data_IF_478224817370
#
_entry.id   IF_478224817370
#
_cell.length_a   1.000
_cell.length_b   1.000
_cell.length_c   1.000
_cell.angle_alpha   90.00
_cell.angle_beta   90.00
_cell.angle_gamma   90.00
#
_symmetry.space_group_name_H-M   'P 1'
#
loop_
_entity.id
_entity.type
_entity.pdbx_description
1 polymer ?
#
# COMPACT_ATOMS: atom_id res chain seq x y z
N UNK A 1 9.25 -28.23 11.35
CA UNK A 1 8.05 -28.08 11.01
C UNK A 1 8.66 -27.25 9.48
N UNK A 2 7.92 -27.84 8.59
CA UNK A 2 8.27 -26.95 7.40
C UNK A 2 7.10 -25.32 7.30
N UNK A 3 7.93 -24.19 6.94
CA UNK A 3 6.95 -23.25 6.94
C UNK A 3 6.24 -23.39 5.88
N UNK A 4 4.71 -23.15 6.34
CA UNK A 4 3.91 -22.96 5.80
C UNK A 4 3.70 -22.05 4.49
N UNK A 5 3.87 -22.44 3.58
CA UNK A 5 3.86 -21.47 2.27
C UNK A 5 2.51 -20.56 2.17
N UNK A 6 2.13 -19.92 3.17
CA UNK A 6 1.31 -18.84 2.87
C UNK A 6 0.94 -17.73 1.52
N UNK A 7 0.65 -17.88 0.70
CA UNK A 7 0.23 -16.43 -0.46
C UNK A 7 -0.59 -16.12 -0.32
N UNK A 8 -0.61 -14.63 0.26
CA UNK A 8 -1.85 -13.75 0.30
C UNK A 8 -1.85 -12.58 -1.18
N UNK A 9 -2.88 -12.56 -1.72
CA UNK A 9 -2.84 -11.34 -2.54
C UNK A 9 -3.73 -10.99 -2.81
N UNK A 10 -3.94 -8.99 -3.13
CA UNK A 10 -4.89 -8.27 -3.18
C UNK A 10 -5.85 -8.72 -4.47
N UNK A 11 -6.83 -8.59 -4.44
CA UNK A 11 -7.90 -8.79 -5.70
C UNK A 11 -8.35 -7.76 -6.09
N UNK A 12 -9.04 -7.00 -5.31
CA UNK A 12 -10.16 -5.74 -5.59
C UNK A 12 -9.78 -4.70 -4.05
N UNK A 13 -9.83 -3.52 -4.41
CA UNK A 13 -10.47 -2.90 -3.58
C UNK A 13 -11.64 -2.05 -3.75
N UNK A 14 -12.00 -1.06 -3.41
CA UNK A 14 -13.50 -0.65 -3.33
C UNK A 14 -13.43 0.87 -2.69
N UNK A 15 -13.88 1.61 -2.30
CA UNK A 15 -13.56 2.99 -1.65
C UNK A 15 -14.98 3.71 -2.00
N UNK A 16 -15.87 4.14 -1.03
CA UNK A 16 -16.71 5.23 -1.05
C UNK A 16 -16.60 6.35 0.34
N UNK A 17 -17.14 7.25 -0.26
CA UNK A 17 -16.81 8.29 0.44
C UNK A 17 -15.30 8.91 1.00
N UNK A 18 -14.56 8.52 0.49
CA UNK A 18 -13.11 8.57 0.89
C UNK A 18 -12.31 9.85 -0.26
N UNK A 19 -11.96 10.76 0.57
CA UNK A 19 -11.33 12.13 -0.13
C UNK A 19 -12.22 12.49 -0.92
N UNK A 20 -11.54 12.45 -2.26
CA UNK A 20 -12.57 12.95 -3.58
C UNK A 20 -13.02 11.92 -3.99
N UNK A 21 -12.85 10.98 -3.78
CA UNK A 21 -13.76 9.56 -3.96
C UNK A 21 -15.17 9.31 -3.50
N UNK A 22 -16.13 9.73 -4.07
CA UNK A 22 -17.29 9.46 -3.95
C UNK A 22 -17.38 7.85 -3.68
N UNK A 23 -17.52 7.51 -5.12
CA UNK A 23 -17.30 5.83 -5.44
C UNK A 23 -15.78 5.12 -6.44
N UNK A 24 -15.17 4.54 -6.29
CA UNK A 24 -14.66 3.77 -7.13
C UNK A 24 -14.28 2.11 -6.77
N UNK A 25 -14.19 1.60 -8.08
CA UNK A 25 -13.57 0.23 -7.78
C UNK A 25 -12.12 0.06 -8.48
N UNK A 26 -11.26 -0.44 -7.96
CA UNK A 26 -10.19 -1.48 -8.74
C UNK A 26 -9.89 -2.98 -8.70
N UNK A 27 -10.13 -3.40 -9.48
CA UNK A 27 -9.72 -4.77 -9.33
C UNK A 27 -8.36 -5.32 -10.46
N UNK A 28 -7.59 -6.17 -9.50
CA UNK A 28 -6.08 -6.85 -9.82
C UNK A 28 -6.19 -7.09 -11.37
N UNK A 29 -5.53 -7.28 -12.29
CA UNK A 29 -5.30 -7.99 -13.66
C UNK A 29 -5.70 -9.30 -13.47
N UNK A 30 -4.81 -10.05 -12.41
CA UNK A 30 -5.09 -11.42 -11.73
C UNK A 30 -7.02 -11.77 -11.85
N UNK A 31 -7.75 -11.19 -11.29
CA UNK A 31 -8.68 -11.27 -10.84
C UNK A 31 -9.47 -10.87 -11.73
N UNK A 32 -9.04 -9.93 -12.71
CA UNK A 32 -10.09 -9.83 -13.77
C UNK A 32 -10.16 -10.74 -15.37
N UNK A 33 -8.86 -11.50 -14.78
CA UNK A 33 -8.74 -12.42 -15.83
C UNK A 33 -9.33 -13.61 -15.28
N UNK A 34 -9.66 -13.57 -14.25
CA UNK A 34 -10.01 -15.02 -13.24
C UNK A 34 -8.93 -15.75 -12.95
N UNK A 35 -7.98 -15.25 -12.84
CA UNK A 35 -6.66 -16.39 -12.72
C UNK A 35 -6.11 -16.10 -11.04
N UNK A 36 -6.97 -16.45 -10.06
CA UNK A 36 -6.98 -15.89 -8.39
C UNK A 36 -6.00 -16.32 -8.10
N UNK A 37 -5.34 -17.85 -8.53
CA UNK A 37 -4.31 -17.97 -8.09
C UNK A 37 -2.89 -18.65 -8.69
N UNK A 38 -2.87 -17.25 -9.48
CA UNK A 38 -2.03 -16.74 -9.76
C UNK A 38 -0.35 -16.33 -8.95
N UNK A 39 0.88 -16.61 -9.48
CA UNK A 39 2.24 -16.88 -8.91
C UNK A 39 2.98 -16.47 -9.13
N UNK A 40 2.67 -15.16 -10.35
CA UNK A 40 3.40 -14.14 -11.44
C UNK A 40 3.06 -12.91 -11.27
N UNK A 41 3.62 -12.04 -11.97
CA UNK A 41 3.38 -10.56 -12.17
C UNK A 41 1.68 -10.37 -12.06
N UNK A 42 1.54 -9.39 -11.38
CA UNK A 42 0.26 -8.59 -10.95
C UNK A 42 0.44 -7.50 -10.34
N UNK A 43 0.44 -6.21 -11.93
CA UNK A 43 1.46 -5.35 -11.85
C UNK A 43 -0.53 -4.28 -12.56
N UNK A 44 -0.40 -3.20 -11.48
CA UNK A 44 -1.14 -2.07 -11.53
C UNK A 44 -0.83 -1.00 -11.21
N UNK A 45 -0.84 -0.53 -12.69
CA UNK A 45 -0.79 1.48 -12.75
C UNK A 45 -1.83 2.45 -12.52
N UNK A 46 -2.40 3.66 -11.98
CA UNK A 46 -3.17 3.94 -11.42
C UNK A 46 -2.73 5.70 -12.43
N UNK A 47 -3.42 6.14 -13.45
CA UNK A 47 -3.15 6.88 -14.22
C UNK A 47 -3.97 8.21 -13.90
N UNK A 48 -3.67 8.91 -14.63
CA UNK A 48 -4.28 10.46 -14.76
C UNK A 48 -3.95 11.83 -14.26
N UNK A 49 -4.91 12.62 -14.32
CA UNK A 49 -4.55 14.41 -13.35
C UNK A 49 -4.53 14.32 -12.23
N UNK A 50 -3.53 15.51 -11.95
CA UNK A 50 -3.75 15.50 -10.41
C UNK A 50 -4.35 15.81 -10.01
N UNK A 51 -4.70 15.54 -8.69
CA UNK A 51 -5.93 16.08 -7.88
C UNK A 51 -7.14 14.83 -8.31
N UNK A 52 -6.93 13.75 -9.46
CA UNK A 52 -7.80 12.97 -9.42
C UNK A 52 -8.45 11.72 -8.61
N UNK A 53 -7.97 11.58 -7.20
CA UNK A 53 -7.84 10.66 -6.77
C UNK A 53 -6.95 9.44 -6.62
N UNK A 54 -5.99 9.08 -7.62
CA UNK A 54 -4.88 8.59 -7.54
C UNK A 54 -4.04 7.77 -6.06
N UNK A 55 -3.74 8.80 -5.34
CA UNK A 55 -3.42 9.09 -3.95
C UNK A 55 -3.85 8.25 -3.09
N UNK A 56 -5.63 8.69 -3.44
CA UNK A 56 -6.66 8.23 -2.49
C UNK A 56 -6.39 6.32 -2.14
N UNK A 57 -6.17 5.87 -3.14
CA UNK A 57 -5.97 4.60 -3.46
C UNK A 57 -4.78 4.04 -2.40
N UNK A 58 -3.74 4.85 -2.45
CA UNK A 58 -2.85 4.41 -1.85
C UNK A 58 -2.83 4.19 -0.30
N UNK A 59 -3.49 5.92 0.16
CA UNK A 59 -3.54 6.01 1.23
C UNK A 59 -4.80 5.43 1.85
N UNK A 60 -6.13 5.03 1.00
CA UNK A 60 -6.87 4.26 1.97
C UNK A 60 -6.37 2.58 1.91
N UNK A 61 -4.93 1.78 1.96
CA UNK A 61 -4.56 1.18 1.71
C UNK A 61 -3.55 0.72 2.97
N UNK A 62 -3.06 1.99 3.49
CA UNK A 62 -2.19 2.73 4.37
C UNK A 62 -3.04 2.56 5.32
N UNK A 63 -3.99 2.74 5.56
CA UNK A 63 -5.52 2.69 6.96
C UNK A 63 -5.36 0.93 6.95
N UNK A 64 -5.97 0.73 5.65
CA UNK A 64 -6.13 -0.99 6.31
C UNK A 64 -4.84 -1.66 6.45
N UNK A 65 -3.75 -1.29 5.99
CA UNK A 65 -2.13 -2.08 6.54
C UNK A 65 -2.86 -1.96 8.19
N UNK A 66 -2.33 -0.64 8.54
CA UNK A 66 -2.71 -0.08 9.85
C UNK A 66 -3.93 -1.22 10.85
N UNK A 67 -4.71 -0.95 10.24
CA UNK A 67 -5.75 -1.59 10.93
C UNK A 67 -5.42 -3.31 10.83
N UNK A 68 -5.10 -3.96 10.23
CA UNK A 68 -5.05 -4.90 10.03
C UNK A 68 -3.60 -5.57 10.27
N UNK A 69 -3.01 -4.88 10.79
CA UNK A 69 -1.78 -4.96 11.97
C UNK A 69 -1.89 -4.67 12.86
N UNK A 70 -3.23 -4.48 13.51
CA UNK A 70 -3.73 -3.86 15.23
C UNK A 70 -3.29 -2.66 15.46
N UNK A 71 -2.64 -2.01 14.87
CA UNK A 71 -2.30 -0.30 15.48
C UNK A 71 -3.94 0.64 15.26
N UNK A 72 -3.60 1.59 15.81
CA UNK A 72 -4.46 2.92 15.94
C UNK A 72 -4.56 3.56 14.59
N UNK A 73 -5.66 3.45 13.76
CA UNK A 73 -5.96 5.37 13.53
C UNK A 73 -5.55 6.36 13.49
N UNK A 74 -4.93 7.00 13.05
CA UNK A 74 -4.13 8.63 13.10
C UNK A 74 -5.31 9.34 13.32
N UNK A 75 -5.29 10.07 14.32
CA UNK A 75 -6.72 11.56 14.20
C UNK A 75 -7.12 12.20 12.49
N UNK A 76 -6.00 12.21 12.09
CA UNK A 76 -5.82 13.09 10.81
C UNK A 76 -6.59 12.05 10.00
N UNK A 77 -6.84 11.44 10.22
CA UNK A 77 -7.83 10.54 9.49
C UNK A 77 -9.27 10.46 9.33
N UNK A 78 -9.74 11.34 10.07
CA UNK A 78 -10.53 12.56 9.74
C UNK A 78 -11.12 12.96 8.50
N UNK A 79 -9.65 13.86 8.02
CA UNK A 79 -9.74 14.75 6.69
C UNK A 79 -9.64 13.48 5.36
N UNK A 80 -9.62 12.18 5.38
CA UNK A 80 -9.38 11.37 4.87
C UNK A 80 -10.99 11.04 4.58
N UNK A 81 -11.93 11.28 5.27
CA UNK A 81 -13.67 11.22 5.14
C UNK A 81 -14.03 12.37 4.21
N UNK A 82 -15.04 11.99 3.46
CA UNK A 82 -14.87 12.73 2.00
C UNK A 82 -15.73 14.29 3.21
N UNK A 83 -15.83 15.61 2.11
CA UNK A 83 -16.63 16.74 3.32
C UNK A 83 -17.95 16.80 3.07
N UNK A 84 -18.39 16.44 2.03
CA UNK A 84 -19.72 15.84 1.68
C UNK A 84 -20.32 14.24 2.32
N UNK A 85 -19.87 13.85 2.86
CA UNK A 85 -19.81 12.52 3.40
C UNK A 85 -20.01 12.55 5.09
N UNK A 86 -20.89 11.56 5.86
CA UNK A 86 -20.79 11.76 6.68
C UNK A 86 -20.20 9.65 7.27
N UNK A 87 -19.48 9.31 6.52
CA UNK A 87 -19.38 7.93 6.86
C UNK A 87 -18.48 7.95 5.63
N UNK A 88 -16.81 7.13 5.13
CA UNK A 88 -16.37 6.34 4.48
C UNK A 88 -16.26 5.26 4.53
N UNK A 89 -16.32 4.30 3.59
CA UNK A 89 -16.27 2.78 3.88
C UNK A 89 -14.87 2.46 2.56
N UNK A 90 -14.42 1.37 3.11
CA UNK A 90 -12.99 0.50 2.13
C UNK A 90 -13.10 -0.46 2.30
N UNK A 91 -12.93 -1.61 1.17
CA UNK A 91 -13.34 -3.00 0.88
C UNK A 91 -12.35 -3.26 0.53
N UNK A 92 -11.31 -4.16 0.75
CA UNK A 92 -10.49 -4.86 0.13
C UNK A 92 -10.80 -6.28 -0.05
N UNK A 93 -10.31 -6.91 -1.10
CA UNK A 93 -10.74 -8.61 -1.84
C UNK A 93 -9.49 -8.99 -1.36
N UNK A 94 -9.08 -10.23 -0.66
CA UNK A 94 -8.04 -10.78 -0.78
C UNK A 94 -8.42 -12.33 -1.28
N UNK A 95 -7.00 -12.76 -2.29
CA UNK A 95 -7.02 -14.30 -1.96
C UNK A 95 -6.29 -14.61 -1.24
N UNK A 96 -6.36 -16.04 -0.59
CA UNK A 96 -5.72 -16.87 0.08
C UNK A 96 -5.32 -17.97 -0.35
N UNK A 97 -3.92 -18.49 -0.57
CA UNK A 97 -3.77 -19.70 -0.83
C UNK A 97 -2.98 -20.42 0.39
N UNK A 98 -3.27 -21.26 0.90
CA UNK A 98 -2.53 -22.50 1.87
C UNK A 98 -2.29 -23.89 1.25
N UNK A 99 -1.19 -24.37 1.96
CA UNK A 99 -0.93 -25.35 1.59
C UNK A 99 -2.32 -26.79 1.39
N UNK A 100 -3.37 -26.37 2.21
CA UNK A 100 -4.91 -27.44 2.34
C UNK A 100 -5.49 -26.58 1.73
N UNK A 101 -5.87 -25.21 2.32
CA UNK A 101 -7.22 -24.00 1.66
C UNK A 101 -6.69 -22.99 1.05
N UNK A 102 -7.68 -22.83 0.24
CA UNK A 102 -7.72 -21.41 -0.75
C UNK A 102 -9.03 -20.94 -0.19
N UNK A 103 -9.12 -19.58 -0.54
CA UNK A 103 -10.65 -18.85 -0.35
C UNK A 103 -10.14 -17.45 -0.46
N UNK A 104 -11.27 -16.88 -1.45
CA UNK A 104 -11.60 -15.01 -1.03
C UNK A 104 -11.95 -14.71 0.19
N UNK A 105 -11.07 -14.08 0.47
CA UNK A 105 -11.54 -12.85 2.09
C UNK A 105 -11.61 -11.84 1.65
N UNK A 106 -13.17 -11.06 1.78
CA UNK A 106 -13.15 -9.66 2.18
C UNK A 106 -13.10 -9.06 3.34
N UNK A 107 -12.50 -8.06 3.28
CA UNK A 107 -12.43 -6.95 4.87
C UNK A 107 -13.01 -5.86 4.25
N UNK A 108 -14.54 -5.23 5.13
CA UNK A 108 -14.47 -3.99 5.10
C UNK A 108 -14.79 -3.19 6.52
N UNK A 109 -14.58 -2.04 6.51
CA UNK A 109 -14.42 -1.17 7.42
C UNK A 109 -15.17 0.16 7.11
N UNK A 110 -15.99 0.52 7.94
CA UNK A 110 -16.61 1.91 7.95
C UNK A 110 -16.30 2.76 9.22
N UNK A 111 -15.42 4.25 8.67
CA UNK A 111 -15.62 4.93 9.57
C UNK A 111 -16.67 6.23 9.50
N UNK A 112 -16.75 6.91 10.50
CA UNK A 112 -18.08 7.78 10.77
C UNK A 112 -17.19 8.85 11.25
N UNK A 113 -17.52 10.04 10.42
CA UNK A 113 -17.43 11.46 11.69
C UNK A 113 -18.58 11.99 12.47
N UNK A 114 -17.76 12.17 13.44
CA UNK A 114 -19.01 12.32 14.64
C UNK A 114 -18.72 14.17 15.01
N UNK A 115 -17.63 14.48 15.19
CA UNK A 115 -17.76 15.63 14.87
C UNK A 115 -16.47 16.52 13.92
N UNK A 116 -16.01 18.15 13.98
CA UNK A 116 -15.15 18.26 13.12
C UNK A 116 -13.65 17.83 13.16
N UNK A 117 -13.42 17.56 14.77
CA UNK A 117 -12.01 16.75 15.38
C UNK A 117 -12.53 15.46 15.57
N UNK A 118 -13.52 14.27 15.75
CA UNK A 118 -13.67 13.11 15.87
C UNK A 118 -14.19 12.55 14.80
N UNK A 119 -13.73 11.05 15.10
CA UNK A 119 -14.73 10.19 14.11
C UNK A 119 -14.59 8.48 14.87
N UNK A 120 -15.07 7.58 14.37
CA UNK A 120 -15.19 6.31 15.14
C UNK A 120 -15.19 5.58 13.72
N UNK A 121 -14.28 4.15 14.27
CA UNK A 121 -14.52 2.85 13.43
C UNK A 121 -16.20 2.22 13.72
N UNK A 122 -17.24 2.74 12.63
CA UNK A 122 -18.36 2.02 13.61
C UNK A 122 -18.98 0.80 12.84
N UNK A 123 -18.36 -0.02 12.02
CA UNK A 123 -18.66 -1.36 11.04
C UNK A 123 -17.03 -1.96 10.68
N UNK A 124 -16.90 -3.32 11.36
CA UNK A 124 -16.24 -4.50 10.39
C UNK A 124 -16.73 -5.08 9.85
N UNK A 125 -16.44 -5.58 8.68
CA UNK A 125 -17.15 -7.29 8.12
C UNK A 125 -15.61 -7.80 7.96
N UNK A 126 -15.90 -8.74 8.07
CA UNK A 126 -14.94 -9.80 7.50
C UNK A 126 -15.80 -10.75 7.27
N UNK A 127 -15.86 -11.07 5.80
CA UNK A 127 -16.61 -12.18 4.64
C UNK A 127 -15.62 -13.32 3.94
N UNK A 128 -15.72 -14.65 4.06
CA UNK A 128 -15.08 -15.51 3.38
C UNK A 128 -15.98 -16.28 2.46
N UNK A 129 -15.08 -17.06 1.33
CA UNK A 129 -15.65 -17.84 0.27
C UNK A 129 -14.80 -18.82 -0.34
N UNK A 130 -15.30 -19.98 0.79
CA UNK A 130 -13.76 -21.35 0.14
C UNK A 130 -13.79 -21.10 -1.36
N UNK A 131 -12.75 -22.05 -1.75
CA UNK A 131 -12.46 -22.25 -3.25
C UNK A 131 -13.13 -23.87 -3.14
N UNK A 132 -13.87 -24.21 -4.07
CA UNK A 132 -14.59 -25.50 -3.96
C UNK A 132 -13.46 -26.52 -4.89
N UNK A 133 -12.66 -25.84 -5.71
CA UNK A 133 -11.95 -26.08 -7.11
C UNK A 133 -11.81 -25.65 -8.28
N UNK A 134 -13.39 -25.51 -8.04
CA UNK A 134 -13.51 -24.65 -9.70
C UNK A 134 -14.23 -23.24 -9.62
N UNK A 135 -14.69 -22.95 -8.41
CA UNK A 135 -15.48 -22.07 -8.33
C UNK A 135 -15.32 -21.28 -6.94
N UNK A 136 -15.49 -20.12 -6.39
CA UNK A 136 -15.68 -20.05 -5.31
C UNK A 136 -16.63 -20.13 -4.38
N UNK A 137 -17.60 -20.85 -3.43
CA UNK A 137 -18.76 -21.29 -2.57
C UNK A 137 -19.50 -19.85 -2.34
N UNK A 138 -20.67 -19.89 -2.14
CA UNK A 138 -20.93 -18.90 -1.38
C UNK A 138 -20.50 -17.54 -0.72
N UNK A 139 -20.31 -16.45 -0.58
CA UNK A 139 -20.09 -15.69 0.51
C UNK A 139 -20.61 -16.13 1.70
N UNK A 140 -19.91 -16.23 2.79
CA UNK A 140 -20.80 -15.79 4.13
C UNK A 140 -19.96 -14.46 5.34
N UNK A 141 -20.56 -14.16 5.54
CA UNK A 141 -20.17 -13.08 6.85
C UNK A 141 -19.74 -14.04 8.15
N UNK A 142 -18.39 -13.99 8.02
CA UNK A 142 -17.34 -14.81 9.44
C UNK A 142 -17.55 -13.67 10.30
N UNK A 143 -17.35 -12.78 10.75
CA UNK A 143 -17.40 -11.87 11.67
C UNK A 143 -18.15 -10.37 10.94
N UNK A 144 -19.15 -9.65 11.52
CA UNK A 144 -19.87 -8.67 11.22
C UNK A 144 -20.13 -8.09 12.70
N UNK A 145 -19.05 -6.93 12.71
CA UNK A 145 -19.31 -6.13 13.88
C UNK A 145 -19.59 -4.84 14.01
N UNK A 146 -20.64 -4.03 14.72
CA UNK A 146 -21.42 -2.73 15.12
C UNK A 146 -20.85 -2.04 16.06
N UNK A 147 -19.99 -0.90 16.02
CA UNK A 147 -19.82 -0.57 17.43
C UNK A 147 -21.25 0.19 18.21
N UNK A 148 -22.12 0.41 18.07
CA UNK A 148 -23.08 0.92 18.29
C UNK A 148 -24.53 -0.43 17.74
N UNK A 149 -23.99 -1.38 17.77
CA UNK A 149 -25.27 -2.29 17.90
C UNK A 149 -25.47 -2.80 19.46
N UNK A 150 -27.07 -2.76 19.37
CA UNK A 150 -27.42 -3.22 20.61
C UNK A 150 -27.22 -4.94 20.64
N UNK A 151 -27.37 -5.49 19.38
CA UNK A 151 -27.58 -6.82 19.15
C UNK A 151 -26.17 -7.67 20.25
N UNK A 152 -26.29 -8.85 19.55
CA UNK A 152 -25.10 -9.82 19.56
C UNK A 152 -24.05 -8.99 19.43
N UNK A 153 -22.39 -9.22 20.35
CA UNK A 153 -20.93 -8.34 19.95
C UNK A 153 -20.83 -8.37 18.56
N UNK A 154 -21.32 -9.39 17.77
CA UNK A 154 -20.93 -9.49 16.52
C UNK A 154 -21.72 -10.49 16.17
N UNK A 155 -21.96 -10.61 14.19
CA UNK A 155 -23.01 -11.85 13.97
C UNK A 155 -22.18 -12.50 12.89
N UNK A 156 -21.95 -14.09 12.68
CA UNK A 156 -23.33 -14.34 12.91
C UNK A 156 -22.96 -14.97 14.47
N UNK A 157 -24.54 -15.20 15.04
CA UNK A 157 -24.58 -15.01 16.57
C UNK A 157 -24.17 -16.78 16.94
N UNK A 158 -24.27 -17.81 16.05
CA UNK A 158 -23.75 -18.98 16.49
C UNK A 158 -22.16 -18.58 16.62
N UNK A 159 -21.29 -18.49 15.97
CA UNK A 159 -20.14 -18.18 16.33
C UNK A 159 -19.58 -17.69 17.47
N UNK A 160 -20.24 -16.79 17.80
CA UNK A 160 -20.05 -16.03 18.82
C UNK A 160 -20.50 -16.86 20.07
N UNK A 161 -21.68 -17.18 20.21
CA UNK A 161 -21.66 -18.78 20.75
C UNK A 161 -20.85 -19.71 21.15
N UNK A 162 -20.58 -20.19 20.16
CA UNK A 162 -19.47 -21.22 19.34
C UNK A 162 -18.34 -20.92 20.80
N UNK A 163 -17.72 -19.77 20.36
CA UNK A 163 -16.14 -18.99 21.19
C UNK A 163 -16.86 -19.11 22.71
N UNK A 164 -17.57 -18.55 23.11
CA UNK A 164 -18.35 -18.23 24.50
C UNK A 164 -17.94 -19.70 25.15
N UNK A 165 -18.48 -20.72 24.21
CA UNK A 165 -19.03 -22.51 25.21
C UNK A 165 -17.24 -22.67 25.28
N UNK A 166 -16.21 -22.59 24.02
CA UNK A 166 -15.01 -22.99 24.44
C UNK A 166 -14.39 -22.26 25.63
N UNK A 167 -14.33 -21.24 25.66
CA UNK A 167 -13.58 -20.61 26.78
C UNK A 167 -15.02 -19.14 27.24
N UNK A 168 -15.53 -18.89 28.09
CA UNK A 168 -16.58 -17.83 28.77
C UNK A 168 -15.98 -16.58 29.17
N UNK A 169 -14.46 -16.73 28.97
CA UNK A 169 -13.83 -15.49 29.45
C UNK A 169 -14.15 -14.71 28.23
N UNK A 170 -14.03 -15.53 27.04
CA UNK A 170 -14.52 -14.73 25.66
C UNK A 170 -15.50 -13.52 25.54
N UNK A 171 -16.26 -13.76 26.42
CA UNK A 171 -17.58 -12.46 26.25
C UNK A 171 -16.56 -11.55 27.08
N UNK A 172 -16.21 -11.62 27.69
CA UNK A 172 -15.40 -10.35 29.18
C UNK A 172 -14.62 -10.03 27.71
N UNK A 173 -13.69 -10.54 27.26
CA UNK A 173 -12.56 -9.95 26.57
C UNK A 173 -12.86 -9.25 25.28
N UNK A 174 -14.22 -10.14 24.45
CA UNK A 174 -14.45 -9.34 22.81
C UNK A 174 -15.58 -8.26 23.67
N UNK A 175 -16.17 -7.88 25.10
CA UNK A 175 -16.45 -6.72 25.57
C UNK A 175 -15.59 -5.42 25.33
N UNK A 176 -13.96 -6.08 26.03
CA UNK A 176 -13.26 -5.61 25.84
C UNK A 176 -12.80 -4.57 25.07
N UNK A 177 -12.06 -5.97 23.91
CA UNK A 177 -12.20 -5.53 22.63
C UNK A 177 -12.92 -4.45 21.62
N UNK A 178 -14.53 -4.66 21.99
CA UNK A 178 -15.53 -3.54 21.84
C UNK A 178 -15.00 -2.04 22.07
N UNK A 179 -14.64 -2.09 23.43
CA UNK A 179 -14.48 -0.87 24.12
C UNK A 179 -12.84 -0.26 23.77
N UNK A 180 -12.27 -1.13 23.54
CA UNK A 180 -10.92 -0.52 23.21
C UNK A 180 -11.04 0.39 21.90
N UNK A 181 -11.73 -1.01 20.66
CA UNK A 181 -11.94 -0.61 19.05
C UNK A 181 -12.35 1.44 19.00
N UNK A 182 -13.69 1.48 19.98
CA UNK A 182 -14.62 2.76 20.25
C UNK A 182 -13.04 4.01 20.62
N UNK A 183 -12.61 3.39 21.62
CA UNK A 183 -11.35 4.35 22.17
C UNK A 183 -10.34 5.22 21.44
N UNK A 184 -9.89 3.74 20.80
CA UNK A 184 -8.79 3.98 20.69
C UNK A 184 -7.99 3.72 18.91
N UNK A 185 -9.35 3.94 18.37
CA UNK A 185 -9.42 3.42 16.51
C UNK A 185 -8.44 2.37 16.21
N UNK A 186 -8.43 1.52 17.00
CA UNK A 186 -8.28 0.28 16.56
C UNK A 186 -8.79 -0.88 16.16
N UNK A 187 -8.61 -1.59 15.10
CA UNK A 187 -9.77 -2.48 14.55
C UNK A 187 -10.08 -3.92 15.80
N UNK A 188 -11.37 -3.94 15.60
CA UNK A 188 -12.22 -4.89 16.15
C UNK A 188 -11.15 -6.47 16.17
N UNK A 189 -11.50 -6.23 14.78
CA UNK A 189 -10.97 -8.10 14.34
C UNK A 189 -9.64 -8.48 14.07
N UNK A 190 -9.08 -7.39 14.18
CA UNK A 190 -7.16 -7.32 13.78
C UNK A 190 -6.84 -6.58 15.08
N UNK A 191 -7.46 -5.70 15.72
CA UNK A 191 -6.56 -5.38 17.46
C UNK A 191 -6.48 -7.03 17.84
N UNK A 192 -5.06 -6.26 18.91
CA UNK A 192 -4.70 -7.38 20.01
C UNK A 192 -5.81 -8.06 20.39
N UNK A 193 -6.89 -7.38 21.13
CA UNK A 193 -7.71 -8.07 21.92
C UNK A 193 -8.65 -9.12 21.38
N UNK A 194 -9.24 -8.58 20.25
CA UNK A 194 -9.95 -9.27 19.74
C UNK A 194 -9.74 -10.39 18.69
N UNK A 195 -8.74 -10.02 17.44
CA UNK A 195 -7.61 -10.82 17.28
C UNK A 195 -7.58 -12.25 17.68
N UNK A 196 -6.75 -11.75 19.57
CA UNK A 196 -6.47 -12.53 20.15
C UNK A 196 -7.34 -13.65 20.57
N UNK A 197 -8.65 -13.48 20.68
CA UNK A 197 -10.38 -14.32 20.89
C UNK A 197 -9.91 -15.32 19.70
N UNK A 198 -10.05 -14.47 18.18
CA UNK A 198 -10.50 -15.12 17.32
C UNK A 198 -9.29 -16.28 16.87
N UNK A 199 -8.08 -16.18 17.17
CA UNK A 199 -7.25 -17.16 16.95
C UNK A 199 -6.56 -17.99 18.38
N UNK A 200 -8.07 -18.08 19.37
CA UNK A 200 -7.56 -18.77 20.52
C UNK A 200 -8.35 -20.16 20.22
N UNK A 201 -9.24 -20.35 19.66
CA UNK A 201 -9.71 -21.89 19.31
C UNK A 201 -9.41 -22.10 17.69
N UNK A 202 -8.55 -21.65 17.50
CA UNK A 202 -8.05 -22.20 15.90
C UNK A 202 -8.36 -23.62 15.83
N UNK A 203 -7.94 -24.72 16.43
CA UNK A 203 -8.60 -26.08 16.50
C UNK A 203 -9.72 -26.50 16.79
N UNK A 204 -10.50 -25.26 17.06
CA UNK A 204 -12.54 -25.93 17.45
C UNK A 204 -13.36 -24.69 16.88
N UNK A 205 -13.73 -23.68 17.50
CA UNK A 205 -14.80 -22.99 17.18
C UNK A 205 -14.26 -22.20 15.93
N UNK A 206 -13.05 -21.79 15.65
CA UNK A 206 -12.85 -20.58 14.60
C UNK A 206 -11.89 -21.54 13.71
N UNK A 207 -11.80 -22.99 13.78
CA UNK A 207 -11.18 -23.75 12.69
C UNK A 207 -10.98 -23.22 11.10
N UNK A 208 -12.63 -23.00 10.99
CA UNK A 208 -13.13 -22.50 9.50
C UNK A 208 -12.06 -21.02 8.72
N UNK A 209 -11.75 -20.04 10.48
CA UNK A 209 -11.73 -18.68 9.49
C UNK A 209 -10.38 -18.24 10.67
N UNK A 210 -9.63 -18.60 11.85
CA UNK A 210 -8.70 -17.95 12.16
C UNK A 210 -7.31 -17.97 11.09
N UNK A 211 -7.20 -18.83 10.28
CA UNK A 211 -6.14 -18.91 9.51
C UNK A 211 -6.89 -18.43 8.34
N UNK A 212 -7.86 -17.23 8.13
CA UNK A 212 -7.88 -16.27 7.52
C UNK A 212 -7.59 -14.82 8.46
N UNK A 213 -8.10 -14.90 9.61
CA UNK A 213 -7.08 -13.58 10.09
C UNK A 213 -5.96 -13.71 10.64
N UNK A 214 -5.18 -14.68 10.83
CA UNK A 214 -3.91 -14.94 10.70
C UNK A 214 -3.23 -14.71 9.27
N UNK A 215 -3.86 -15.33 8.03
CA UNK A 215 -2.79 -14.53 6.80
C UNK A 215 -2.80 -13.34 6.19
N UNK A 216 -4.17 -13.02 6.69
CA UNK A 216 -4.09 -11.56 6.75
C UNK A 216 -3.38 -10.87 7.50
N UNK A 217 -3.50 -11.12 8.67
CA UNK A 217 -2.51 -10.44 10.12
C UNK A 217 -1.34 -10.28 9.40
N UNK A 218 -0.49 -12.02 9.28
CA UNK A 218 0.68 -11.93 9.05
C UNK A 218 1.30 -11.05 7.29
N UNK A 219 0.19 -11.18 6.55
CA UNK A 219 0.50 -10.85 5.10
C UNK A 219 0.82 -8.73 5.13
N UNK A 220 -0.50 -7.94 5.96
CA UNK A 220 -0.51 -6.84 6.23
C UNK A 220 1.27 -6.58 6.79
N UNK A 221 1.43 -7.44 8.19
CA UNK A 221 2.50 -7.05 8.68
C UNK A 221 3.56 -7.45 7.80
N UNK A 222 3.63 -8.67 6.89
CA UNK A 222 5.38 -8.56 6.76
C UNK A 222 5.63 -8.90 5.37
N UNK A 223 4.22 -8.91 4.42
CA UNK A 223 4.44 -9.20 2.72
C UNK A 223 3.72 -7.48 2.01
N UNK A 224 2.93 -6.75 2.76
CA UNK A 224 2.81 -5.52 2.41
C UNK A 224 2.96 -4.47 2.37
N UNK A 225 3.35 -3.50 1.31
CA UNK A 225 4.10 -2.59 2.08
C UNK A 225 3.76 -1.19 1.18
N UNK A 226 3.50 0.13 1.79
CA UNK A 226 2.36 1.04 1.44
C UNK A 226 3.82 1.88 1.40
N UNK A 227 4.05 3.06 0.29
CA UNK A 227 4.86 3.59 0.02
C UNK A 227 4.11 5.18 -0.46
N UNK A 228 3.45 5.95 0.78
CA UNK A 228 2.95 7.01 0.51
C UNK A 228 3.55 8.43 0.07
N UNK A 229 3.39 9.33 -0.75
CA UNK A 229 4.19 10.70 -1.06
C UNK A 229 4.55 11.32 0.63
N UNK A 230 3.98 11.22 1.56
CA UNK A 230 5.09 11.55 2.86
C UNK A 230 6.12 10.92 2.99
N UNK A 231 6.01 9.50 2.34
CA UNK A 231 7.70 9.30 2.56
C UNK A 231 8.45 9.05 1.32
N UNK A 232 7.66 9.62 0.66
CA UNK A 232 8.71 10.30 -0.56
C UNK A 232 9.11 11.76 -0.65
N UNK A 233 8.66 12.78 0.43
CA UNK A 233 8.58 13.90 0.79
C UNK A 233 9.52 14.25 2.12
N UNK A 234 9.58 13.19 2.93
CA UNK A 234 10.33 12.74 3.86
C UNK A 234 12.22 12.72 3.06
N UNK A 235 12.31 11.75 2.27
CA UNK A 235 13.40 12.00 1.21
C UNK A 235 13.49 12.83 0.73
N UNK A 236 12.50 13.81 0.25
CA UNK A 236 13.22 15.40 -0.99
C UNK A 236 13.22 16.52 0.51
N UNK A 237 12.74 15.70 1.76
CA UNK A 237 13.30 16.73 3.07
C UNK A 237 14.21 16.40 3.99
N UNK A 238 15.19 15.93 2.86
CA UNK A 238 17.14 15.42 3.59
C UNK A 238 16.61 15.06 4.96
N UNK A 239 15.54 15.03 6.08
CA UNK A 239 15.93 14.03 7.18
C UNK A 239 15.91 12.84 7.39
N UNK A 240 15.73 11.56 6.55
CA UNK A 240 15.56 10.32 7.09
C UNK A 240 15.58 9.68 5.26
N UNK A 241 15.81 8.54 4.97
CA UNK A 241 15.44 7.64 4.22
C UNK A 241 14.78 6.36 4.93
N UNK A 242 13.93 5.99 4.94
CA UNK A 242 13.02 4.96 5.66
C UNK A 242 13.19 3.68 4.64
N UNK A 243 14.53 3.21 4.62
CA UNK A 243 14.75 1.94 3.91
C UNK A 243 13.32 0.95 3.99
N UNK A 244 12.62 0.71 3.86
CA UNK A 244 11.77 -0.12 3.91
C UNK A 244 12.14 -1.69 3.58
N UNK A 245 12.42 -2.48 4.58
CA UNK A 245 13.10 -3.72 3.77
C UNK A 245 12.38 -4.59 4.40
N UNK A 246 12.59 -6.56 3.76
CA UNK A 246 12.21 -7.54 4.15
C UNK A 246 13.71 -8.63 4.10
N UNK A 247 14.48 -9.16 5.29
CA UNK A 247 15.28 -9.78 5.10
C UNK A 247 14.72 -10.88 5.62
N UNK A 248 15.24 -12.12 5.48
CA UNK A 248 15.18 -13.65 5.37
C UNK A 248 16.50 -13.79 6.00
N UNK A 249 16.68 -13.93 7.33
CA UNK A 249 17.87 -14.31 7.95
C UNK A 249 17.67 -16.17 8.21
N UNK A 250 17.32 -16.61 7.82
CA UNK A 250 16.57 -18.06 7.63
C UNK A 250 15.70 -18.53 8.30
N UNK A 251 15.71 -18.70 9.80
CA UNK A 251 15.14 -19.19 10.70
C UNK A 251 14.01 -17.94 10.91
N UNK A 252 14.21 -16.83 10.60
CA UNK A 252 13.40 -15.38 11.24
C UNK A 252 13.52 -14.14 9.94
N UNK A 253 12.14 -14.02 9.24
CA UNK A 253 12.13 -12.93 9.05
C UNK A 253 12.04 -11.31 9.57
N UNK A 254 12.69 -10.80 9.04
CA UNK A 254 12.80 -9.34 10.03
C UNK A 254 12.32 -8.19 8.41
N UNK A 255 11.34 -7.35 9.22
CA UNK A 255 10.59 -6.76 7.92
C UNK A 255 10.40 -5.42 9.05
N UNK A 256 11.18 -4.45 8.71
CA UNK A 256 11.27 -2.85 9.40
C UNK A 256 11.90 -1.57 8.60
N UNK A 257 12.02 -0.63 9.00
CA UNK A 257 12.27 0.81 7.95
C UNK A 257 14.00 0.66 9.08
N UNK A 258 14.75 0.14 8.08
CA UNK A 258 15.91 0.85 8.81
C UNK A 258 16.55 2.37 8.41
N UNK A 259 16.37 3.17 9.96
CA UNK A 259 16.05 4.69 9.79
C UNK A 259 17.82 4.69 10.00
N UNK A 260 18.46 4.91 8.51
CA UNK A 260 19.49 5.49 8.64
C UNK A 260 19.38 7.37 8.44
N UNK A 261 19.96 8.13 8.28
CA UNK A 261 19.65 9.55 8.35
C UNK A 261 20.73 10.12 7.06
N UNK A 262 20.13 10.28 6.38
CA UNK A 262 20.32 10.84 4.91
C UNK A 262 21.78 11.82 5.06
N UNK A 263 20.59 13.19 5.67
CA UNK A 263 21.17 14.46 5.65
C UNK A 263 22.75 14.46 6.71
N UNK A 264 22.61 13.60 7.20
CA UNK A 264 24.11 13.86 8.43
C UNK A 264 24.61 12.28 9.14
N UNK A 265 25.71 11.76 9.51
CA UNK A 265 26.00 11.20 9.82
C UNK A 265 25.48 10.07 10.93
N UNK A 266 24.45 8.98 11.24
CA UNK A 266 23.77 8.60 12.86
C UNK A 266 24.44 7.76 12.95
N UNK A 267 24.44 7.52 14.58
CA UNK A 267 24.71 5.92 14.81
C UNK A 267 24.15 5.13 15.20
N UNK A 268 23.80 3.82 14.87
CA UNK A 268 23.28 2.72 14.81
C UNK A 268 24.04 1.41 15.26
N UNK A 269 22.89 0.37 16.24
CA UNK A 269 23.69 -0.80 16.57
C UNK A 269 24.06 -1.18 15.86
N UNK A 270 25.37 -2.36 16.68
CA UNK A 270 26.30 -3.04 15.48
C UNK A 270 25.26 -4.33 14.92
N UNK A 271 23.87 -4.75 15.71
CA UNK A 271 23.29 -5.16 14.86
C UNK A 271 22.59 -5.12 13.75
N UNK A 272 21.96 -3.69 13.43
CA UNK A 272 21.93 -2.51 12.68
C UNK A 272 22.83 -2.44 11.54
N UNK A 273 23.95 -2.37 11.75
CA UNK A 273 25.60 -2.13 11.08
C UNK A 273 25.32 -3.53 10.13
N UNK A 274 25.26 -4.66 10.65
CA UNK A 274 25.35 -5.78 10.19
C UNK A 274 24.40 -5.90 8.85
N UNK A 275 22.45 -5.76 9.79
CA UNK A 275 22.02 -5.65 8.79
C UNK A 275 21.89 -5.10 7.66
N UNK A 276 22.41 -4.21 8.13
CA UNK A 276 22.55 -2.61 6.47
C UNK A 276 23.37 -3.10 5.84
N UNK A 277 24.28 -3.68 6.11
CA UNK A 277 25.61 -4.23 4.97
C UNK A 277 25.08 -4.99 4.43
N UNK A 278 24.65 -6.14 4.89
CA UNK A 278 23.77 -7.28 3.77
C UNK A 278 22.70 -6.99 2.95
N UNK A 279 21.90 -5.91 3.21
CA UNK A 279 20.99 -5.44 2.31
C UNK A 279 21.22 -4.54 1.28
N UNK A 280 22.75 -3.77 1.63
CA UNK A 280 23.04 -3.02 0.37
C UNK A 280 23.91 -3.52 -0.41
N UNK A 281 24.29 -4.86 0.07
CA UNK A 281 25.32 -5.78 -0.33
C UNK A 281 24.35 -6.53 -1.81
N UNK A 282 23.57 -7.21 -1.41
CA UNK A 282 22.18 -7.36 -2.11
C UNK A 282 21.84 -6.51 -2.93
N UNK A 283 21.21 -5.02 -2.68
CA UNK A 283 20.90 -4.24 -3.38
C UNK A 283 21.73 -3.54 -4.65
N UNK A 284 23.33 -3.78 -4.55
CA UNK A 284 24.19 -3.57 -5.24
C UNK A 284 24.21 -4.68 -6.16
N UNK A 285 23.26 -5.41 -6.54
CA UNK A 285 23.66 -6.79 -7.34
C UNK A 285 22.99 -6.08 -8.27
N UNK A 286 21.58 -5.57 -7.87
CA UNK A 286 20.34 -5.37 -8.33
C UNK A 286 20.69 -4.11 -9.49
N UNK A 287 21.78 -2.76 -8.59
CA UNK A 287 21.76 -1.38 -8.77
C UNK A 287 22.37 -1.33 -9.95
N UNK A 288 23.38 -2.20 -10.03
CA UNK A 288 24.68 -2.18 -10.92
C UNK A 288 24.19 -2.89 -12.18
N UNK A 289 23.26 -3.39 -11.97
CA UNK A 289 22.50 -3.76 -13.72
C UNK A 289 21.39 -2.95 -14.22
N UNK A 290 21.08 -1.79 -12.98
CA UNK A 290 19.84 -0.71 -13.15
C UNK A 290 20.48 0.00 -13.58
N UNK A 291 21.67 0.80 -13.03
CA UNK A 291 22.13 1.88 -13.33
C UNK A 291 23.70 1.42 -13.20
N UNK A 292 24.43 1.27 -14.49
CA UNK A 292 25.34 0.66 -14.29
C UNK A 292 27.10 2.10 -14.02
N UNK A 293 27.19 0.97 -12.97
CA UNK A 293 28.38 1.94 -12.44
C UNK A 293 28.20 2.36 -11.29
N UNK A 294 26.93 2.52 -10.80
CA UNK A 294 26.71 2.68 -9.84
C UNK A 294 26.43 2.10 -8.51
N UNK A 295 27.13 2.56 -7.07
CA UNK A 295 27.24 1.55 -5.96
C UNK A 295 26.55 1.92 -4.90
N UNK A 296 26.43 1.62 -3.75
CA UNK A 296 25.86 2.45 -2.42
C UNK A 296 26.80 1.13 -1.23
N UNK A 297 26.87 2.21 -0.40
CA UNK A 297 27.63 1.59 0.80
C UNK A 297 27.83 2.14 1.95
N UNK A 298 27.98 1.73 3.41
CA UNK A 298 28.01 2.42 4.50
C UNK A 298 29.68 2.92 4.28
N UNK A 299 29.66 4.18 5.11
CA UNK A 299 30.94 4.94 5.45
C UNK A 299 31.04 4.96 6.84
N UNK A 300 32.12 3.79 7.85
CA UNK A 300 31.96 3.93 9.33
C UNK A 300 33.03 5.09 9.53
N UNK A 301 32.78 5.54 10.43
CA UNK A 301 33.16 6.64 11.57
C UNK A 301 34.15 5.86 12.33
N UNK A 302 33.57 4.85 13.09
CA UNK A 302 34.10 3.73 13.90
C UNK A 302 33.01 3.88 15.01
N UNK A 303 33.52 3.15 15.89
CA UNK A 303 32.37 2.52 17.50
C UNK A 303 31.96 3.78 18.59
N UNK A 304 30.92 4.14 18.62
CA UNK A 304 30.24 5.21 19.69
C UNK A 304 28.95 4.60 20.14
N UNK A 305 29.21 5.04 21.68
CA UNK A 305 28.50 4.64 22.59
C UNK A 305 26.73 5.10 22.80
N UNK A 306 26.32 4.35 22.40
CA UNK A 306 24.14 4.75 22.65
C UNK A 306 24.00 5.16 24.01
N UNK A 307 23.47 5.80 23.59
CA UNK A 307 22.38 6.85 25.14
C UNK A 307 21.93 5.61 25.92
N UNK A 308 21.84 4.39 25.41
CA UNK A 308 21.31 3.13 26.98
C UNK A 308 22.70 2.24 27.05
N UNK A 309 23.89 3.00 26.64
CA UNK A 309 25.06 2.65 27.11
C UNK A 309 25.89 1.21 26.60
N UNK A 310 24.71 0.63 25.80
CA UNK A 310 25.92 -0.24 24.54
C UNK A 310 26.67 0.64 23.52
N UNK A 311 27.68 -0.39 22.74
CA UNK A 311 28.27 -0.02 21.31
C UNK A 311 27.34 0.30 20.33
N UNK A 312 27.30 1.05 19.52
CA UNK A 312 26.78 1.56 18.27
C UNK A 312 28.35 1.71 17.40
N UNK A 313 27.87 1.86 16.10
CA UNK A 313 28.66 2.32 15.18
C UNK A 313 28.05 3.73 14.61
N UNK A 314 28.96 4.63 14.13
CA UNK A 314 28.71 6.22 13.77
C UNK A 314 28.99 6.34 12.18
N UNK A 315 27.66 5.84 11.63
CA UNK A 315 28.08 5.91 10.12
C UNK A 315 27.30 6.84 8.84
N UNK A 316 27.57 7.14 7.80
CA UNK A 316 27.02 7.67 6.78
C UNK A 316 26.87 6.87 5.51
N UNK A 317 25.72 6.91 4.76
CA UNK A 317 25.19 6.53 3.40
C UNK A 317 25.84 7.09 2.08
N UNK A 318 26.83 6.19 1.21
CA UNK A 318 27.70 6.73 0.44
C UNK A 318 27.03 6.11 -0.78
N UNK A 319 27.63 6.57 -1.87
CA UNK A 319 27.51 6.09 -3.27
C UNK A 319 28.46 6.45 -3.89
N UNK A 320 28.95 5.35 -4.72
CA UNK A 320 30.21 4.97 -5.39
C UNK A 320 30.03 4.73 -6.85
N UNK A 321 30.66 5.89 -7.82
CA UNK A 321 31.18 5.97 -8.80
C UNK A 321 32.38 5.96 -9.70
N UNK A 322 33.25 4.87 -10.21
CA UNK A 322 34.63 4.73 -10.01
C UNK A 322 35.07 4.68 -8.94
N UNK A 323 36.27 5.92 -8.80
CA UNK A 323 37.07 6.40 -7.79
C UNK A 323 35.70 7.13 -7.02
N UNK A 324 35.03 7.51 -7.84
CA UNK A 324 34.16 8.94 -7.03
C UNK A 324 33.56 8.65 -5.88
N UNK A 325 33.60 8.97 -4.52
CA UNK A 325 32.63 8.17 -3.45
C UNK A 325 32.14 9.95 -2.86
N UNK A 326 30.75 10.01 -2.84
CA UNK A 326 29.84 11.58 -2.33
C UNK A 326 28.71 10.77 -1.25
N UNK A 327 28.56 11.36 -0.57
CA UNK A 327 27.52 11.37 0.56
C UNK A 327 25.87 10.88 -0.10
N UNK A 328 25.38 9.88 0.28
CA UNK A 328 24.41 9.50 -0.58
C UNK A 328 23.22 10.64 -1.36
N UNK A 329 22.93 11.77 0.19
CA UNK A 329 22.39 12.79 0.11
C UNK A 329 22.61 13.61 -1.27
N UNK A 330 23.57 13.35 -1.62
CA UNK A 330 23.81 14.33 -2.97
C UNK A 330 23.71 13.63 -4.16
N UNK A 331 23.32 12.43 -4.07
CA UNK A 331 22.12 12.20 -5.37
C UNK A 331 21.15 12.81 -6.35
N UNK A 332 20.67 12.21 -7.27
CA UNK A 332 19.20 12.75 -7.67
C UNK A 332 18.37 12.26 -7.21
N UNK A 333 17.25 13.10 -6.54
CA UNK A 333 16.09 12.33 -6.34
C UNK A 333 15.61 11.38 -6.36
N UNK A 334 15.09 10.81 -8.39
CA UNK A 334 15.36 9.53 -8.23
C UNK A 334 16.27 8.39 -8.51
N UNK A 335 17.31 8.77 -8.21
CA UNK A 335 18.17 7.41 -8.24
C UNK A 335 18.14 7.09 -6.12
N UNK A 336 17.78 8.14 -5.41
CA UNK A 336 17.35 8.31 -3.87
C UNK A 336 16.10 7.39 -3.51
N UNK A 337 15.38 8.00 -5.03
CA UNK A 337 13.85 6.91 -4.58
C UNK A 337 13.94 5.60 -5.46
N UNK A 338 14.71 5.52 -6.08
CA UNK A 338 14.63 3.88 -6.86
C UNK A 338 15.54 3.07 -4.99
N UNK A 339 16.34 3.71 -4.77
CA UNK A 339 17.27 3.42 -3.85
C UNK A 339 16.28 3.09 -2.92
N UNK A 340 15.47 3.73 -1.97
CA UNK A 340 14.69 3.80 -1.00
C UNK A 340 13.54 2.56 -0.81
N UNK A 341 13.12 2.20 -2.08
CA UNK A 341 12.53 0.95 -2.62
C UNK A 341 13.08 -0.26 -3.25
N UNK A 342 14.19 -0.03 -3.47
CA UNK A 342 14.81 -1.24 -4.09
C UNK A 342 14.68 -2.45 -3.42
N UNK A 343 15.03 -2.57 -2.56
CA UNK A 343 14.71 -3.91 -1.77
C UNK A 343 13.31 -4.50 -1.68
N UNK A 344 12.60 -3.89 -1.37
CA UNK A 344 11.32 -4.12 -1.41
C UNK A 344 10.49 -4.43 -3.04
N UNK A 345 11.21 -3.77 -4.50
CA UNK A 345 10.99 -4.41 -5.73
C UNK A 345 12.01 -5.57 -5.39
N UNK A 346 12.75 -6.11 -5.40
CA UNK A 346 13.63 -7.04 -5.23
C UNK A 346 12.82 -8.09 -4.15
N UNK A 347 11.78 -8.20 -3.49
CA UNK A 347 11.18 -8.89 -2.50
C UNK A 347 9.98 -9.38 -3.67
N UNK A 348 9.32 -8.29 -4.04
CA UNK A 348 8.42 -8.43 -4.93
C UNK A 348 8.12 -9.37 -6.38
N UNK A 349 9.81 -9.07 -6.61
CA UNK A 349 9.99 -9.78 -8.20
C UNK A 349 10.17 -11.01 -7.48
N UNK A 350 10.36 -11.89 -6.58
CA UNK A 350 10.92 -13.11 -6.14
C UNK A 350 10.29 -13.77 -5.16
N UNK A 351 8.76 -12.86 -4.60
CA UNK A 351 7.42 -13.90 -3.58
C UNK A 351 6.07 -13.21 -4.01
N UNK A 352 5.93 -14.65 -4.66
CA UNK A 352 4.31 -14.57 -5.06
C UNK A 352 3.36 -13.92 -4.10
N UNK A 353 3.51 -13.78 -2.70
CA UNK A 353 2.77 -12.78 -1.92
C UNK A 353 3.37 -11.42 -1.15
N UNK A 354 4.39 -11.16 -2.11
CA UNK A 354 5.01 -10.15 -1.71
C UNK A 354 4.19 -8.93 -2.80
N UNK A 355 3.44 -7.75 -1.80
CA UNK A 355 2.85 -6.39 -2.57
C UNK A 355 3.19 -5.30 -2.01
N UNK A 356 3.73 -4.17 -3.28
CA UNK A 356 4.43 -2.72 -2.94
C UNK A 356 3.58 -2.03 -3.97
N UNK A 357 2.83 -1.20 -3.07
CA UNK A 357 1.83 -0.27 -3.28
C UNK A 357 2.01 1.19 -3.36
N UNK A 358 2.40 1.92 -4.11
CA UNK A 358 3.68 2.63 -3.91
C UNK A 358 2.61 4.05 -5.26
N UNK A 359 3.13 5.96 -3.65
CA UNK A 359 2.46 6.47 -5.05
C UNK A 359 3.73 7.32 -5.86
N UNK A 360 3.19 7.95 -6.97
CA UNK A 360 4.13 8.34 -7.95
C UNK A 360 5.26 8.04 -7.77
N UNK A 361 5.66 6.30 -8.29
CA UNK A 361 6.58 5.31 -8.44
C UNK A 361 7.38 6.54 -9.75
N UNK A 362 6.85 7.25 -10.61
CA UNK A 362 7.63 8.28 -11.53
C UNK A 362 8.49 9.66 -11.21
N UNK A 363 8.07 9.84 -9.94
CA UNK A 363 8.58 11.44 -9.30
C UNK A 363 9.99 11.11 -9.58
N UNK A 364 10.80 11.72 -10.15
CA UNK A 364 12.19 12.43 -9.96
C UNK A 364 12.76 11.02 -11.13
N UNK A 365 12.43 9.73 -11.22
CA UNK A 365 13.25 8.84 -11.91
C UNK A 365 12.61 8.98 -13.55
N UNK A 366 13.94 8.62 -14.29
CA UNK A 366 14.41 9.01 -15.37
C UNK A 366 13.12 8.05 -16.84
N UNK A 367 12.47 8.08 -17.39
CA UNK A 367 11.19 7.74 -17.80
C UNK A 367 11.76 6.67 -18.87
N UNK A 368 12.87 6.53 -19.15
CA UNK A 368 13.02 5.26 -20.07
C UNK A 368 13.72 4.05 -19.01
N UNK A 369 13.70 4.21 -17.78
CA UNK A 369 14.49 3.51 -17.02
C UNK A 369 13.27 2.93 -15.90
N UNK A 370 12.36 3.69 -16.17
CA UNK A 370 11.02 3.14 -15.43
C UNK A 370 10.39 2.38 -15.96
N UNK A 371 10.14 2.34 -17.97
CA UNK A 371 9.87 1.83 -18.52
C UNK A 371 10.32 0.39 -18.53
N UNK A 372 11.81 0.28 -18.70
CA UNK A 372 12.67 -1.12 -18.52
C UNK A 372 12.22 -1.56 -17.17
N UNK A 373 12.32 -1.02 -15.79
CA UNK A 373 12.28 -1.88 -14.62
C UNK A 373 10.65 -2.18 -14.90
N UNK A 374 9.58 -2.20 -15.57
CA UNK A 374 8.12 -2.04 -15.45
C UNK A 374 8.32 -3.76 -16.22
N UNK A 375 8.50 -3.00 -17.73
CA UNK A 375 8.63 -4.73 -18.25
C UNK A 375 9.41 -5.98 -17.95
N UNK A 376 10.41 -5.54 -17.20
CA UNK A 376 11.21 -6.44 -16.35
C UNK A 376 10.31 -7.32 -15.38
N UNK A 377 9.68 -6.32 -14.91
CA UNK A 377 8.84 -6.84 -13.65
C UNK A 377 7.59 -7.54 -14.20
N UNK A 378 6.89 -7.16 -15.58
CA UNK A 378 5.76 -7.77 -15.74
C UNK A 378 6.12 -8.64 -16.26
N UNK A 379 7.21 -9.39 -17.01
CA UNK A 379 7.87 -10.93 -17.56
C UNK A 379 8.38 -11.38 -16.15
N UNK A 380 8.97 -11.13 -15.21
CA UNK A 380 9.51 -11.82 -14.45
C UNK A 380 9.18 -11.85 -12.90
N UNK A 381 8.76 -10.93 -12.67
CA UNK A 381 7.89 -10.62 -11.08
C UNK A 381 7.12 -11.68 -10.91
N UNK A 382 6.79 -12.43 -9.18
CA UNK A 382 5.98 -13.10 -8.85
C UNK A 382 4.91 -12.17 -7.99
N UNK A 383 5.26 -11.63 -7.65
CA UNK A 383 4.21 -10.30 -6.34
C UNK A 383 3.48 -9.36 -7.16
N UNK A 384 3.11 -8.55 -6.25
CA UNK A 384 2.06 -7.52 -6.77
C UNK A 384 2.08 -6.37 -6.42
N UNK A 385 2.51 -5.11 -7.78
CA UNK A 385 3.13 -3.53 -7.27
C UNK A 385 1.63 -2.83 -8.09
N UNK A 386 1.32 -2.21 -7.02
CA UNK A 386 0.11 -1.27 -7.19
C UNK A 386 0.69 0.36 -7.00
N UNK A 387 0.83 1.03 -8.59
CA UNK A 387 1.64 2.76 -8.49
C UNK A 387 0.65 3.38 -8.91
N UNK A 388 0.44 4.76 -8.81
CA UNK A 388 0.59 5.80 -9.54
C UNK A 388 1.50 6.42 -10.27
N UNK A 389 1.29 7.01 -11.27
CA UNK A 389 2.23 7.26 -12.17
C UNK A 389 1.41 8.45 -13.40
N UNK A 390 2.36 9.44 -13.45
CA UNK A 390 1.65 10.52 -14.75
C UNK A 390 2.68 9.67 -16.16
N UNK A 391 3.85 9.60 -16.18
CA UNK A 391 4.54 8.94 -16.91
C UNK A 391 3.83 7.78 -18.11
N UNK A 392 3.91 8.23 -19.36
CA UNK A 392 3.29 7.97 -20.67
C UNK A 392 3.75 6.93 -21.36
N UNK A 393 5.37 6.78 -21.05
CA UNK A 393 6.25 5.58 -21.13
C UNK A 393 5.90 4.42 -20.68
N UNK A 394 5.35 4.35 -19.54
CA UNK A 394 5.08 3.34 -19.27
C UNK A 394 3.49 2.80 -19.46
N UNK A 395 2.61 3.49 -20.12
CA UNK A 395 1.55 3.01 -20.78
C UNK A 395 1.78 1.77 -22.15
N UNK A 396 2.74 2.37 -22.98
CA UNK A 396 3.83 1.91 -23.71
C UNK A 396 4.28 0.43 -23.34
N UNK A 397 4.41 0.44 -22.16
CA UNK A 397 5.89 -0.98 -21.72
C UNK A 397 4.76 -2.01 -20.70
N UNK A 398 3.58 -1.94 -20.34
CA UNK A 398 3.07 -2.86 -19.58
C UNK A 398 1.82 -2.98 -20.22
N UNK A 399 1.06 -4.42 -19.97
CA UNK A 399 0.10 -4.88 -20.52
C UNK A 399 -1.28 -4.00 -20.22
N UNK A 400 -2.68 -4.04 -21.30
CA UNK A 400 -3.25 -2.98 -20.83
C UNK A 400 -4.35 -2.71 -19.92
N UNK A 401 -4.36 -4.49 -19.30
CA UNK A 401 -5.32 -4.49 -18.27
C UNK A 401 -4.99 -4.32 -17.05
N UNK A 402 -3.77 -4.44 -16.77
CA UNK A 402 -2.15 -3.86 -15.85
C UNK A 402 -2.47 -2.30 -15.67
N UNK A 403 -3.32 -1.47 -16.77
CA UNK A 403 -3.66 0.00 -16.36
C UNK A 403 -5.14 0.55 -16.08
N UNK A 404 -4.92 1.17 -14.86
CA UNK A 404 -6.21 2.05 -14.37
C UNK A 404 -6.50 3.59 -14.85
N UNK A 405 -7.44 3.95 -14.73
CA UNK A 405 -7.06 5.77 -15.38
C UNK A 405 -8.11 6.34 -14.44
N UNK A 406 -7.84 7.21 -13.68
CA UNK A 406 -8.75 7.75 -13.03
C UNK A 406 -9.81 9.36 -13.86
N UNK A 407 -10.61 9.32 -13.45
CA UNK A 407 -11.66 10.06 -13.44
C UNK A 407 -11.64 11.34 -13.48
N UNK A 408 -12.78 12.37 -13.87
CA UNK A 408 -12.97 13.68 -13.31
C UNK A 408 -14.39 13.36 -12.40
N UNK A 409 -15.61 12.06 -12.66
CA UNK A 409 -16.58 12.01 -11.66
C UNK A 409 -15.91 11.20 -10.51
N UNK A 410 -16.52 11.30 -9.79
CA UNK A 410 -16.07 11.43 -8.12
C UNK A 410 -16.63 10.10 -8.17
N UNK A 411 -18.17 9.55 -8.14
CA UNK A 411 -19.04 8.42 -8.23
C UNK A 411 -18.75 7.41 -9.28
N UNK A 412 -17.72 7.35 -10.51
CA UNK A 412 -16.99 6.63 -10.80
C UNK A 412 -15.79 6.82 -10.91
N UNK A 413 -14.87 6.91 -9.83
CA UNK A 413 -13.35 7.25 -10.24
C UNK A 413 -12.42 6.28 -10.77
N UNK A 414 -12.35 5.39 -11.07
CA UNK A 414 -11.63 4.55 -11.99
C UNK A 414 -12.01 3.55 -13.16
N UNK A 415 -11.31 3.79 -14.07
CA UNK A 415 -12.27 3.10 -14.98
C UNK A 415 -10.93 2.46 -15.74
N UNK A 416 -11.55 1.37 -16.87
CA UNK A 416 -10.30 0.74 -17.96
C UNK A 416 -11.12 1.51 -18.89
N UNK A 417 -9.99 1.66 -20.10
CA UNK A 417 -10.68 2.44 -21.88
C UNK A 417 -11.24 0.83 -22.05
N UNK A 418 -12.24 2.05 -22.99
CA UNK A 418 -12.80 0.43 -23.80
C UNK A 418 -12.51 0.76 -25.18
N UNK A 419 -12.88 -0.07 -26.12
CA UNK A 419 -12.59 -0.46 -27.47
C UNK A 419 -11.25 -0.32 -27.72
N UNK A 420 -10.51 -0.73 -26.92
CA UNK A 420 -9.46 -1.34 -27.35
C UNK A 420 -8.83 -2.15 -27.86
N UNK A 421 -8.31 -1.65 -29.60
CA UNK A 421 -8.09 -3.43 -30.40
C UNK A 421 -6.27 -3.69 -30.06
N UNK A 422 -5.88 -4.96 -30.49
CA UNK A 422 -4.92 -5.37 -30.02
C UNK A 422 -3.75 -4.23 -30.52
N UNK A 423 -3.72 -3.84 -32.05
CA UNK A 423 -2.60 -2.81 -32.60
C UNK A 423 -2.72 -1.50 -31.99
N UNK A 424 -3.56 -0.96 -30.90
CA UNK A 424 -3.79 0.42 -30.44
C UNK A 424 -2.24 0.47 -29.84
N UNK A 425 -1.55 1.64 -29.55
CA UNK A 425 -0.71 1.65 -28.22
C UNK A 425 -1.62 2.88 -27.17
N UNK A 426 -1.70 2.30 -26.37
CA UNK A 426 -2.16 2.89 -25.23
C UNK A 426 -2.02 4.28 -24.63
N UNK A 427 -0.76 5.06 -24.98
CA UNK A 427 -0.61 6.39 -25.04
C UNK A 427 -0.91 6.80 -25.89
N UNK A 428 -1.25 7.15 -27.24
CA UNK A 428 -2.19 7.41 -27.97
C UNK A 428 -3.76 7.55 -27.84
N UNK A 429 -4.08 6.62 -27.39
CA UNK A 429 -5.53 6.14 -26.76
C UNK A 429 -6.17 7.20 -26.17
N UNK A 430 -5.22 7.09 -24.92
CA UNK A 430 -4.94 8.00 -23.57
C UNK A 430 -4.78 9.60 -23.99
N UNK A 431 -3.87 10.09 -24.71
CA UNK A 431 -3.75 11.37 -24.99
C UNK A 431 -4.95 11.82 -26.17
N UNK A 432 -5.50 10.71 -26.96
CA UNK A 432 -6.91 10.90 -28.06
C UNK A 432 -7.84 10.96 -26.81
N UNK A 433 -8.15 10.41 -25.72
CA UNK A 433 -9.42 10.36 -24.95
C UNK A 433 -9.23 11.62 -24.25
N UNK A 434 -7.96 12.09 -24.16
CA UNK A 434 -8.10 13.76 -22.94
C UNK A 434 -8.22 15.19 -24.34
N UNK A 435 -8.00 14.52 -25.47
CA UNK A 435 -8.56 15.69 -26.10
C UNK A 435 -9.69 15.36 -27.11
N UNK A 436 -10.03 14.42 -27.53
CA UNK A 436 -11.23 14.24 -28.16
C UNK A 436 -12.27 13.35 -27.54
N UNK A 437 -12.36 12.95 -26.07
CA UNK A 437 -13.30 12.33 -25.42
C UNK A 437 -13.51 11.13 -25.84
N UNK A 438 -14.94 10.60 -26.01
CA UNK A 438 -15.41 9.29 -26.61
C UNK A 438 -14.67 8.09 -25.97
N UNK A 439 -15.08 8.08 -24.53
CA UNK A 439 -15.00 6.90 -23.54
C UNK A 439 -16.31 7.68 -22.87
N UNK A 440 -16.69 6.67 -21.60
CA UNK A 440 -18.27 6.88 -21.06
C UNK A 440 -18.16 8.12 -19.92
N UNK A 441 -16.88 7.94 -19.41
CA UNK A 441 -16.17 9.37 -18.06
C UNK A 441 -15.38 10.06 -18.80
N UNK A 442 -15.21 11.39 -18.61
CA UNK A 442 -14.03 12.10 -18.83
C UNK A 442 -13.57 12.09 -17.63
N UNK A 443 -11.81 11.71 -18.32
CA UNK A 443 -10.23 11.10 -17.43
C UNK A 443 -9.34 12.50 -17.41
N UNK A 444 -10.10 13.63 -18.02
CA UNK A 444 -9.08 15.08 -17.73
C UNK A 444 -10.27 16.22 -18.17
N UNK A 445 -9.82 17.11 -17.10
CA UNK A 445 -10.96 18.82 -17.22
C UNK A 445 -9.62 19.04 -17.52
N UNK A 446 -10.22 19.72 -19.33
CA UNK A 446 -10.13 20.71 -20.08
C UNK A 446 -8.91 21.82 -19.39
N UNK A 447 -7.98 22.11 -20.06
CA UNK A 447 -7.45 23.47 -19.56
C UNK A 447 -7.03 24.09 -20.54
N UNK A 448 -7.63 25.67 -20.01
CA UNK A 448 -7.28 26.82 -21.59
C UNK A 448 -6.15 27.11 -21.74
N UNK A 449 -4.96 26.96 -22.70
CA UNK A 449 -3.73 27.72 -22.46
C UNK A 449 -3.97 29.53 -22.74
N UNK A 450 -5.01 29.49 -23.22
CA UNK A 450 -5.05 31.43 -23.31
C UNK A 450 -5.70 31.73 -22.02
N UNK A 451 -6.54 31.52 -21.15
CA UNK A 451 -6.79 31.35 -20.13
C UNK A 451 -6.13 31.44 -19.12
N UNK A 452 -4.71 30.37 -19.06
CA UNK A 452 -3.61 30.53 -18.42
C UNK A 452 -2.73 32.04 -18.46
N UNK A 453 -2.66 31.74 -19.64
CA UNK A 453 -1.77 33.07 -20.29
C UNK A 453 -2.15 34.42 -19.91
N UNK A 454 -3.99 34.90 -19.62
CA UNK A 454 -4.35 36.08 -19.47
C UNK A 454 -4.19 36.10 -17.63
N UNK A 455 -4.88 34.84 -17.23
CA UNK A 455 -4.45 34.61 -15.65
C UNK A 455 -3.19 35.25 -15.66
N UNK A 456 -1.89 34.49 -15.84
CA UNK A 456 -0.45 34.86 -15.60
C UNK A 456 0.11 36.59 -15.83
N UNK A 457 -0.81 36.83 -16.69
CA UNK A 457 -0.69 38.64 -16.83
C UNK A 457 -1.26 38.96 -16.31
N UNK A 458 -2.73 38.86 -15.67
CA UNK A 458 -3.58 39.46 -14.71
C UNK A 458 -2.90 39.60 -13.14
N UNK A 459 -2.17 37.92 -13.10
CA UNK A 459 -1.42 38.69 -11.90
C UNK A 459 -0.04 39.44 -11.60
N UNK A 460 0.70 39.01 -12.79
CA UNK A 460 1.74 40.37 -13.00
C UNK A 460 1.11 41.72 -13.14
N UNK A 461 0.23 41.96 -13.62
CA UNK A 461 -0.77 43.22 -13.61
C UNK A 461 -0.65 43.52 -11.69
N UNK A 462 -1.41 42.93 -10.79
CA UNK A 462 -1.92 43.19 -9.57
C UNK A 462 -0.91 43.39 -8.56
N UNK A 463 0.33 42.17 -9.48
CA UNK A 463 1.49 42.72 -8.52
C UNK A 463 2.26 43.81 -8.46
N UNK A 464 2.24 44.77 -9.83
CA UNK A 464 3.07 45.92 -10.20
C UNK A 464 1.69 47.33 -9.67
N UNK A 465 0.74 46.89 -9.99
CA UNK A 465 -0.58 48.02 -9.53
C UNK A 465 -0.16 47.72 -7.86
N UNK A 466 0.30 47.20 -7.04
CA UNK A 466 0.35 47.56 -5.48
C UNK A 466 -0.85 46.84 -4.51
N UNK A 467 -0.42 46.07 -4.19
CA UNK A 467 -1.83 45.82 -2.76
C UNK A 467 -2.38 47.45 -2.16
N UNK A 468 -2.95 47.73 -2.66
CA UNK A 468 -4.09 48.32 -1.98
C UNK A 468 -5.44 47.97 -2.05
N UNK A 469 -5.56 47.03 -0.47
CA UNK A 469 -6.98 46.92 -0.34
C UNK A 469 -6.54 46.94 0.99
#
# INVERSE_FOLDING_TARGET
MGVVQTVVRISEIELKGFKNTQYGRIIMPSAGNKDFFSKTADILGIYGQNGSGKTAVIEAMGFVQTLLTGRPLSKEAIHYISKDAETCTITVKFIIQTDSKKAMAEYLVQLKRISKSEFEIIHETLSSAAWSGEKFESKKNVIDFGLHSEGPIFTPKYRLEDLIRENDENKVNLSVAKKIAGKDLVSFIFGPEGRGVFLSAASGASEDYAYIIQSIYQYAGMNLFVISNAHAGAISMDFMIPFAFRLDLGEKIAKGDLLIRLDEPSVISKEHFEIAGQILHEMNIVLDAMIPGLSIGIYDFGEQLLEQGGTGHRVELISKRGDITIPLKYESEGIIKIISVLNVLMCVYNNPSMCLIIDELDAGVYEYLLGELLSVFEKGARGQLIFTSHNLRALEMIHKSSIVFSTTNPANRYIRLQNIKSNHNLRDMYLRSIVLGGQKEAIYEETDSVEIGRAFRRAGKVVRDGGQD
#
